data_IF_865234900313
#
_entry.id   IF_865234900313
#
_cell.length_a   1.000
_cell.length_b   1.000
_cell.length_c   1.000
_cell.angle_alpha   90.00
_cell.angle_beta   90.00
_cell.angle_gamma   90.00
#
_symmetry.space_group_name_H-M   'P 1'
#
loop_
_entity.id
_entity.type
_entity.pdbx_description
1 polymer ?
#
# COMPACT_ATOMS: atom_id res chain seq x y z
N UNK A 1 16.22 31.28 9.51
CA UNK A 1 16.51 30.24 9.80
C UNK A 1 15.58 29.37 9.20
N UNK A 2 16.43 28.73 7.70
CA UNK A 2 16.78 27.67 6.56
C UNK A 2 15.73 26.49 7.25
N UNK A 3 14.91 26.08 7.78
CA UNK A 3 14.47 24.95 8.08
C UNK A 3 14.90 24.05 6.89
N UNK A 4 15.88 23.56 6.94
CA UNK A 4 16.14 21.72 5.80
C UNK A 4 15.14 21.22 6.00
N UNK A 5 13.42 21.21 5.63
CA UNK A 5 12.90 20.31 5.75
C UNK A 5 13.13 19.45 4.42
N UNK A 6 13.41 18.36 5.18
CA UNK A 6 13.70 16.93 4.25
C UNK A 6 12.82 16.28 3.25
N UNK A 7 13.10 16.88 1.85
CA UNK A 7 11.83 16.01 0.87
C UNK A 7 11.54 15.00 1.29
N UNK A 8 10.31 15.09 0.76
CA UNK A 8 9.43 13.85 1.12
C UNK A 8 9.84 12.50 0.25
N UNK A 9 9.56 11.42 0.95
CA UNK A 9 10.33 10.02 -0.17
C UNK A 9 9.00 10.03 -1.01
N UNK A 10 8.82 8.81 -1.70
CA UNK A 10 7.56 8.44 -2.14
C UNK A 10 7.58 7.12 -1.57
N UNK A 11 6.34 6.82 -1.28
CA UNK A 11 5.81 5.06 -0.86
C UNK A 11 4.72 4.95 -2.03
N UNK A 12 4.81 3.77 -2.54
CA UNK A 12 4.01 3.10 -3.53
C UNK A 12 3.27 2.08 -2.63
N UNK A 13 2.41 1.49 -2.70
CA UNK A 13 1.50 0.97 -2.54
C UNK A 13 1.25 -0.35 -3.81
N UNK A 14 1.49 -1.38 -3.96
CA UNK A 14 0.80 -2.34 -5.07
C UNK A 14 0.06 -2.60 -4.01
N UNK A 15 -1.22 -2.52 -5.38
CA UNK A 15 -2.54 -3.72 -5.75
C UNK A 15 -1.63 -5.41 -5.90
N UNK A 16 -1.26 -6.40 -5.25
CA UNK A 16 -1.07 -7.39 -6.11
C UNK A 16 -1.67 -8.21 -6.55
N UNK A 17 -1.92 -9.48 -6.45
CA UNK A 17 -2.79 -10.81 -6.72
C UNK A 17 -3.34 -11.07 -5.67
N UNK A 18 -5.42 -11.71 -6.29
CA UNK A 18 -6.13 -11.91 -5.68
C UNK A 18 -6.89 -10.98 -5.59
N UNK A 19 -6.92 -10.01 -5.86
CA UNK A 19 -8.20 -8.90 -6.19
C UNK A 19 -8.65 -8.77 -7.59
N UNK A 20 -10.41 -9.25 -7.55
CA UNK A 20 -11.18 -9.53 -8.18
C UNK A 20 -12.73 -8.82 -7.96
N UNK A 21 -12.69 -7.82 -9.25
CA UNK A 21 -13.44 -6.65 -9.17
C UNK A 21 -13.92 -5.74 -7.73
N UNK A 22 -13.15 -5.62 -7.11
CA UNK A 22 -12.96 -5.48 -5.09
C UNK A 22 -13.21 -4.03 -5.32
N UNK A 23 -14.01 -3.54 -4.52
CA UNK A 23 -13.32 -1.82 -4.05
C UNK A 23 -12.66 -1.37 -3.02
N UNK A 24 -11.46 -0.80 -3.66
CA UNK A 24 -10.10 -0.92 -2.56
C UNK A 24 -9.63 0.85 -2.37
N UNK A 25 -9.29 0.62 -0.75
CA UNK A 25 -9.40 1.96 -0.32
C UNK A 25 -8.06 2.14 0.24
N UNK A 26 -6.91 3.29 -0.19
CA UNK A 26 -5.88 3.26 0.95
C UNK A 26 -5.82 4.91 1.69
N UNK A 27 -5.19 4.14 2.77
CA UNK A 27 -5.11 5.21 3.84
C UNK A 27 -3.92 5.35 4.61
N UNK A 28 -3.75 6.93 4.54
CA UNK A 28 -2.43 6.91 5.82
C UNK A 28 -3.00 8.16 6.98
N UNK A 29 -2.46 7.42 8.05
CA UNK A 29 -3.37 7.91 9.41
C UNK A 29 -4.99 7.96 9.64
N UNK A 30 -5.26 6.98 9.20
CA UNK A 30 -7.17 7.08 8.92
C UNK A 30 -7.42 7.85 7.79
N UNK A 31 -6.61 8.77 7.01
CA UNK A 31 -7.31 9.64 6.05
C UNK A 31 -6.90 8.70 4.60
N UNK A 32 -8.36 8.64 3.55
CA UNK A 32 -8.68 8.05 2.54
C UNK A 32 -7.63 9.04 1.27
N UNK A 33 -6.28 7.98 1.24
CA UNK A 33 -5.95 9.28 0.05
C UNK A 33 -5.75 8.71 -1.25
N UNK A 34 -6.30 7.47 -1.77
CA UNK A 34 -7.26 6.82 -2.90
C UNK A 34 -7.79 5.99 -2.47
N UNK A 35 -9.12 5.89 -3.79
CA UNK A 35 -10.19 4.86 -3.92
C UNK A 35 -9.63 4.27 -5.43
N UNK A 36 -10.21 3.35 -5.66
CA UNK A 36 -10.30 2.38 -6.65
C UNK A 36 -11.18 1.36 -6.78
N UNK A 37 -12.53 1.39 -7.73
CA UNK A 37 -13.55 0.95 -8.16
C UNK A 37 -13.13 -0.21 -8.92
N UNK A 38 -13.74 -1.63 -8.83
CA UNK A 38 -13.42 -2.89 -9.38
C UNK A 38 -12.09 -3.13 -9.89
N UNK A 39 -11.48 -3.31 -8.59
CA UNK A 39 -10.26 -3.43 -8.39
C UNK A 39 -9.47 -4.92 -9.06
N UNK A 40 -9.09 -5.24 -10.16
CA UNK A 40 -9.20 -6.74 -10.62
C UNK A 40 -7.67 -6.69 -11.09
N UNK A 41 -6.84 -7.83 -10.48
CA UNK A 41 -5.31 -8.50 -10.74
C UNK A 41 -5.63 -8.36 -12.33
N UNK A 42 -4.14 -7.92 -12.80
CA UNK A 42 -3.98 -8.19 -14.08
C UNK A 42 -2.73 -9.98 -13.77
N UNK A 43 -3.35 -10.58 -14.25
CA UNK A 43 -2.55 -11.86 -14.33
C UNK A 43 -1.18 -12.07 -15.10
N UNK A 44 -1.20 -11.00 -16.17
CA UNK A 44 -0.04 -10.92 -17.03
C UNK A 44 1.18 -10.35 -16.48
N UNK A 45 1.09 -9.50 -15.43
CA UNK A 45 2.08 -8.80 -14.67
C UNK A 45 2.15 -9.37 -12.87
N UNK A 46 0.92 -9.62 -12.65
CA UNK A 46 0.50 -10.06 -11.48
C UNK A 46 0.01 -8.69 -10.22
N UNK A 47 -0.25 -7.99 -10.98
CA UNK A 47 -0.44 -6.45 -10.24
C UNK A 47 -1.82 -6.35 -10.54
N UNK A 48 -2.57 -5.64 -10.09
CA UNK A 48 -3.92 -4.40 -10.00
C UNK A 48 -4.04 -3.56 -10.52
N UNK A 49 -3.18 -2.57 -9.45
CA UNK A 49 -2.87 -1.35 -9.52
C UNK A 49 -1.50 -0.99 -8.88
N UNK A 50 -0.87 0.16 -8.90
CA UNK A 50 -0.08 0.84 -7.88
C UNK A 50 -0.36 2.56 -7.93
N UNK A 51 -0.27 2.27 -6.59
CA UNK A 51 -0.92 3.69 -5.74
C UNK A 51 0.47 4.62 -5.24
N UNK A 52 0.93 5.42 -5.63
CA UNK A 52 1.90 6.40 -5.38
C UNK A 52 1.60 7.64 -4.66
N UNK A 53 2.10 7.77 -3.27
CA UNK A 53 2.05 8.83 -2.57
C UNK A 53 3.48 9.35 -1.60
N UNK A 54 3.26 11.11 -1.58
CA UNK A 54 4.27 11.34 -0.88
C UNK A 54 4.22 10.49 0.23
N UNK A 55 5.46 10.35 1.41
CA UNK A 55 5.69 9.72 2.46
C UNK A 55 6.36 10.78 3.29
N UNK A 56 6.29 11.47 4.49
CA UNK A 56 6.87 12.30 5.09
C UNK A 56 8.31 11.94 5.52
N UNK A 57 9.65 12.55 5.55
CA UNK A 57 11.14 12.19 5.60
C UNK A 57 11.03 11.72 6.83
N UNK A 58 10.02 12.05 7.73
CA UNK A 58 10.07 11.88 9.13
C UNK A 58 8.90 11.48 9.76
N UNK A 59 9.12 10.62 10.99
CA UNK A 59 7.64 9.98 11.77
C UNK A 59 7.02 8.63 11.12
N UNK A 60 6.40 8.36 11.69
CA UNK A 60 5.44 6.84 11.43
C UNK A 60 4.13 6.74 11.01
N UNK A 61 4.00 6.95 9.46
CA UNK A 61 2.57 7.13 9.51
C UNK A 61 2.27 5.50 9.48
N UNK A 62 0.68 4.98 9.76
CA UNK A 62 0.31 3.90 9.81
C UNK A 62 -0.16 4.18 8.03
N UNK A 63 0.09 2.91 7.40
CA UNK A 63 -0.97 2.95 5.98
C UNK A 63 -1.94 1.73 5.99
N UNK A 64 -2.93 1.73 5.58
CA UNK A 64 -4.16 0.83 5.68
C UNK A 64 -4.51 0.70 4.13
N UNK A 65 -4.94 -0.53 3.85
CA UNK A 65 -5.36 -1.15 2.78
C UNK A 65 -6.80 -1.55 3.40
N UNK A 66 -7.92 -1.10 2.53
CA UNK A 66 -8.90 -1.89 2.72
C UNK A 66 -9.81 -2.58 1.90
N UNK A 67 -10.63 -3.87 1.95
CA UNK A 67 -11.09 -4.00 0.79
C UNK A 67 -12.35 -4.34 0.80
N UNK A 68 -13.69 -3.12 0.48
CA UNK A 68 -14.95 -3.22 0.72
C UNK A 68 -15.41 -4.16 0.09
N UNK A 69 -16.24 -4.85 0.73
CA UNK A 69 -17.21 -5.94 0.29
C UNK A 69 -16.72 -7.28 0.75
N UNK A 70 -15.77 -7.54 1.51
CA UNK A 70 -14.62 -8.44 1.99
C UNK A 70 -14.65 -8.50 3.69
N UNK A 71 -14.81 -7.40 4.22
CA UNK A 71 -14.40 -6.85 5.80
C UNK A 71 -13.04 -7.06 6.03
N UNK A 72 -12.11 -6.63 5.01
CA UNK A 72 -10.72 -7.30 5.40
C UNK A 72 -9.80 -5.75 5.17
N UNK A 73 -9.39 -5.34 6.11
CA UNK A 73 -8.26 -4.20 5.94
C UNK A 73 -6.79 -4.95 6.53
N UNK A 74 -5.68 -4.39 6.13
CA UNK A 74 -4.50 -4.94 6.54
C UNK A 74 -3.60 -3.64 7.49
N UNK A 75 -2.98 -2.88 7.90
CA UNK A 75 -2.05 -1.75 8.16
C UNK A 75 -1.09 -2.63 8.87
N UNK A 76 0.11 -1.09 8.31
CA UNK A 76 1.72 -1.02 8.78
C UNK A 76 2.07 0.04 8.68
N UNK A 77 3.07 0.06 10.36
CA UNK A 77 3.65 1.52 10.03
C UNK A 77 5.13 1.24 9.55
N UNK A 78 5.11 2.63 8.60
CA UNK A 78 5.97 2.99 8.24
C UNK A 78 6.86 3.56 8.28
N UNK A 79 8.20 3.69 8.52
CA UNK A 79 9.15 4.37 8.61
C UNK A 79 9.17 5.89 7.26
N UNK A 80 9.12 6.92 8.03
CA UNK A 80 9.47 8.16 7.24
C UNK A 80 10.24 7.85 6.43
N UNK A 81 10.94 8.28 5.04
CA UNK A 81 12.09 8.49 4.27
C UNK A 81 12.19 9.54 3.16
N UNK A 82 13.70 9.45 3.00
CA UNK A 82 13.42 10.34 1.65
C UNK A 82 13.75 9.52 0.46
N UNK A 83 14.01 8.63 0.45
CA UNK A 83 13.76 7.73 -1.03
C UNK A 83 12.18 7.27 -0.96
N UNK A 84 12.40 6.38 -2.30
CA UNK A 84 10.76 4.85 -2.34
C UNK A 84 11.04 3.92 -1.20
N UNK A 85 9.77 3.95 -0.87
CA UNK A 85 9.13 2.68 -0.13
C UNK A 85 8.11 2.01 -1.06
N UNK A 86 8.09 0.37 -0.76
CA UNK A 86 7.62 -0.38 -1.51
C UNK A 86 6.51 -1.01 -0.66
N UNK A 87 5.56 -1.36 -0.51
CA UNK A 87 4.40 -1.95 0.10
C UNK A 87 4.03 -2.79 -1.39
N UNK A 88 3.30 -3.95 -0.53
CA UNK A 88 2.55 -4.69 -1.36
C UNK A 88 1.30 -5.17 -0.59
N UNK A 89 0.09 -5.14 -1.24
CA UNK A 89 -1.19 -5.78 -1.07
C UNK A 89 -1.30 -6.94 -1.64
N UNK A 90 -1.75 -7.97 -1.32
CA UNK A 90 -1.85 -9.04 -1.89
C UNK A 90 -3.59 -10.04 -0.57
N UNK A 91 -4.03 -11.01 -1.72
CA UNK A 91 -5.58 -11.45 -1.05
C UNK A 91 -5.15 -12.95 -1.50
N UNK A 92 -4.54 -14.00 -0.72
CA UNK A 92 -4.25 -15.07 -0.66
C UNK A 92 -5.82 -15.48 -0.96
N UNK A 93 -5.74 -16.86 -1.46
CA UNK A 93 -6.76 -18.22 -2.03
C UNK A 93 -7.89 -18.20 -1.25
N UNK A 94 -7.48 -18.06 0.27
CA UNK A 94 -8.45 -17.88 1.57
C UNK A 94 -9.49 -17.13 1.77
N UNK A 95 -8.98 -15.62 1.07
CA UNK A 95 -9.30 -14.33 1.07
C UNK A 95 -9.00 -13.58 2.15
N UNK A 96 -7.67 -13.83 2.64
CA UNK A 96 -6.99 -12.76 3.69
C UNK A 96 -6.31 -11.87 2.86
N UNK A 97 -6.41 -10.71 3.30
CA UNK A 97 -5.47 -10.13 2.92
C UNK A 97 -4.15 -9.49 4.02
N UNK A 98 -2.97 -9.39 3.08
CA UNK A 98 -1.94 -9.42 3.47
C UNK A 98 -1.51 -8.31 3.43
N UNK A 99 -0.61 -7.28 4.05
CA UNK A 99 0.44 -6.18 3.39
C UNK A 99 1.65 -5.64 3.81
N UNK A 100 2.36 -6.06 3.45
CA UNK A 100 4.26 -6.20 3.63
C UNK A 100 4.93 -5.33 2.47
N UNK A 101 6.29 -4.95 3.56
CA UNK A 101 7.55 -4.39 2.50
C UNK A 101 7.61 -5.00 1.20
N UNK A 102 7.38 -4.32 0.09
CA UNK A 102 7.73 -5.47 -1.30
C UNK A 102 8.96 -6.09 -1.71
N UNK A 103 10.25 -5.81 -0.70
CA UNK A 103 11.34 -6.45 -0.51
C UNK A 103 11.57 -7.40 0.68
N UNK A 104 10.67 -7.60 1.10
CA UNK A 104 10.44 -8.65 2.47
C UNK A 104 10.01 -10.35 1.89
N UNK A 105 9.54 -10.05 0.20
CA UNK A 105 9.51 -11.44 -0.17
C UNK A 105 10.88 -12.27 -0.22
N UNK A 106 11.56 -12.14 0.95
CA UNK A 106 13.22 -13.04 1.11
C UNK A 106 12.40 -14.43 1.33
N UNK A 107 12.99 -15.38 -0.06
CA UNK A 107 13.67 -16.96 0.05
C UNK A 107 13.61 -18.04 0.49
N UNK A 108 12.57 -18.68 0.22
CA UNK A 108 12.50 -20.03 0.28
C UNK A 108 13.85 -20.46 -0.06
#
# INVERSE_FOLDING_TARGET
MSGTGAEPGTLAVELGEGFADDDVSVLVDGTPVWHGDRVTTNYSVGIADVVRLPLPASGRPTVEVRVGGRSSAQRVDVAGTTGELRLRARIDPAGALTLAPASEERRF
#
